data_IF_441789253203
#
_entry.id   IF_441789253203
#
_cell.length_a   1.000
_cell.length_b   1.000
_cell.length_c   1.000
_cell.angle_alpha   90.00
_cell.angle_beta   90.00
_cell.angle_gamma   90.00
#
_symmetry.space_group_name_H-M   'P 1'
#
loop_
_entity.id
_entity.type
_entity.pdbx_description
1 polymer ?
#
# COMPACT_ATOMS: atom_id res chain seq x y z
N UNK A 1 17.64 23.19 16.66
CA UNK A 1 17.01 23.52 15.66
C UNK A 1 16.29 21.96 16.47
N UNK A 2 15.25 21.58 17.25
CA UNK A 2 14.44 21.04 17.50
C UNK A 2 14.60 19.50 16.56
N UNK A 3 15.15 18.87 16.45
CA UNK A 3 14.49 17.15 15.67
C UNK A 3 13.05 16.58 16.41
N UNK A 4 12.30 17.01 15.84
CA UNK A 4 10.74 16.10 15.94
C UNK A 4 10.79 14.36 15.60
N UNK A 5 11.11 13.71 16.18
CA UNK A 5 10.87 12.61 16.53
C UNK A 5 9.51 12.39 15.91
N UNK A 6 9.59 11.63 14.57
CA UNK A 6 8.22 11.13 13.46
C UNK A 6 8.08 10.10 14.41
N UNK A 7 6.75 10.01 15.22
CA UNK A 7 6.62 8.65 15.63
C UNK A 7 6.02 7.59 14.42
N UNK A 8 7.38 6.36 14.23
CA UNK A 8 7.38 5.32 13.37
C UNK A 8 5.81 4.63 13.69
N UNK A 9 4.77 5.03 13.03
CA UNK A 9 3.65 3.60 13.07
C UNK A 9 4.62 2.34 13.09
N UNK A 10 4.24 1.65 13.83
CA UNK A 10 4.41 0.51 14.06
C UNK A 10 4.23 -0.22 12.97
N UNK A 11 6.32 -0.30 12.46
CA UNK A 11 6.34 -1.53 11.22
C UNK A 11 5.41 -2.44 11.83
N UNK A 12 4.63 -3.07 11.47
CA UNK A 12 4.33 -4.64 11.65
C UNK A 12 5.51 -5.35 11.73
N UNK A 13 6.27 -5.91 12.72
CA UNK A 13 7.12 -6.33 13.05
C UNK A 13 6.42 -7.63 12.38
N UNK A 14 7.30 -8.35 11.69
CA UNK A 14 7.20 -9.54 11.32
C UNK A 14 7.22 -10.65 12.39
N UNK A 15 6.26 -10.64 13.41
CA UNK A 15 5.75 -11.27 14.08
C UNK A 15 4.79 -12.36 14.08
N UNK A 16 5.24 -13.32 12.58
CA UNK A 16 4.37 -14.57 12.62
C UNK A 16 5.10 -15.96 12.49
N UNK A 17 4.88 -16.74 13.00
CA UNK A 17 5.81 -17.89 13.11
C UNK A 17 6.20 -17.72 12.06
N UNK A 18 7.52 -18.65 11.54
CA UNK A 18 8.39 -18.31 10.32
C UNK A 18 7.97 -19.47 9.47
N UNK A 19 6.82 -20.57 9.68
CA UNK A 19 6.30 -21.20 8.58
C UNK A 19 4.87 -21.42 9.16
N UNK A 20 4.28 -20.35 9.06
CA UNK A 20 2.56 -20.96 9.26
C UNK A 20 1.56 -20.09 8.68
N UNK A 21 0.79 -20.34 8.81
CA UNK A 21 -0.56 -19.48 7.25
C UNK A 21 -0.53 -17.78 7.12
N UNK A 22 -0.02 -17.38 8.00
CA UNK A 22 0.32 -16.00 7.48
C UNK A 22 1.78 -15.53 6.60
N UNK A 23 2.77 -16.60 6.51
CA UNK A 23 3.46 -16.33 5.61
C UNK A 23 2.80 -16.38 4.04
N UNK A 24 3.18 -15.39 3.22
CA UNK A 24 3.33 -15.38 1.96
C UNK A 24 3.37 -16.31 0.89
N UNK A 25 4.35 -17.36 0.99
CA UNK A 25 4.34 -18.64 0.35
C UNK A 25 3.50 -19.61 0.95
N UNK A 26 2.45 -19.61 2.00
CA UNK A 26 2.35 -20.47 2.91
C UNK A 26 1.09 -21.15 1.96
N UNK A 27 -0.01 -20.64 0.78
CA UNK A 27 -0.93 -21.05 0.10
C UNK A 27 -0.18 -21.78 -1.06
N UNK A 28 1.37 -21.37 -1.22
CA UNK A 28 1.90 -21.86 -2.47
C UNK A 28 2.54 -23.49 -1.92
N UNK A 29 3.02 -23.61 -0.41
CA UNK A 29 3.43 -24.62 0.20
C UNK A 29 2.15 -25.95 0.37
N UNK A 30 1.06 -25.62 0.97
CA UNK A 30 -0.04 -26.22 0.98
C UNK A 30 -0.83 -26.59 0.03
N UNK A 31 -0.35 -26.22 -1.13
CA UNK A 31 -0.86 -26.75 -2.47
C UNK A 31 0.54 -27.77 -2.86
N UNK A 32 1.74 -27.50 -2.76
CA UNK A 32 2.70 -28.91 -2.92
C UNK A 32 2.22 -29.94 -2.30
N UNK A 33 2.41 -29.30 -0.81
CA UNK A 33 1.64 -30.79 0.35
C UNK A 33 0.63 -31.17 -0.03
N UNK A 34 -0.78 -30.66 -0.49
CA UNK A 34 -1.65 -31.71 -1.13
C UNK A 34 -1.34 -32.46 -2.17
N UNK A 35 -0.50 -32.44 -3.04
CA UNK A 35 0.02 -33.38 -4.69
C UNK A 35 0.65 -34.53 -4.23
N UNK A 36 1.00 -34.88 -2.82
CA UNK A 36 1.87 -36.10 -2.52
C UNK A 36 1.03 -36.50 -0.88
N UNK A 37 0.30 -36.02 -0.56
CA UNK A 37 0.13 -36.21 0.95
C UNK A 37 -1.30 -37.40 1.01
N UNK A 38 -0.97 -38.43 0.80
CA UNK A 38 -2.13 -39.83 0.81
C UNK A 38 -2.05 -40.04 2.87
N UNK A 39 -1.07 -39.54 3.45
CA UNK A 39 -0.90 -39.71 4.95
C UNK A 39 -1.03 -38.39 5.88
N UNK A 40 -1.35 -38.39 6.65
CA UNK A 40 -1.42 -36.81 7.62
C UNK A 40 0.33 -36.70 7.83
N UNK A 41 0.93 -35.97 7.01
CA UNK A 41 2.47 -35.38 7.41
C UNK A 41 2.22 -34.29 8.83
N UNK A 42 3.61 -34.52 9.15
CA UNK A 42 4.00 -33.99 10.27
C UNK A 42 4.09 -32.42 9.60
N UNK A 43 3.24 -31.72 9.58
CA UNK A 43 2.62 -30.31 9.37
C UNK A 43 3.24 -29.12 9.94
N UNK A 44 4.42 -28.74 9.25
CA UNK A 44 5.13 -27.03 9.86
C UNK A 44 4.22 -26.03 10.18
N UNK A 45 3.85 -25.48 11.21
CA UNK A 45 2.82 -24.65 11.12
C UNK A 45 1.52 -24.81 10.91
N UNK A 46 1.23 -25.98 10.58
CA UNK A 46 -0.21 -26.57 10.39
C UNK A 46 -0.67 -26.39 8.84
N UNK A 47 0.50 -26.20 8.39
CA UNK A 47 0.66 -25.61 6.57
C UNK A 47 1.12 -26.46 5.89
N UNK A 48 2.33 -26.80 5.76
CA UNK A 48 2.93 -28.16 5.09
C UNK A 48 4.37 -28.92 5.84
N UNK A 49 4.65 -29.86 4.68
CA UNK A 49 5.82 -30.76 5.16
C UNK A 49 7.07 -29.93 5.33
N UNK A 50 8.12 -30.13 5.74
CA UNK A 50 9.52 -29.50 5.48
C UNK A 50 9.81 -29.17 4.01
N UNK A 51 9.69 -30.51 3.14
CA UNK A 51 10.11 -29.98 1.65
C UNK A 51 9.22 -29.34 0.93
N UNK A 52 7.80 -29.22 1.08
CA UNK A 52 6.86 -28.17 0.53
C UNK A 52 7.05 -26.98 0.87
N UNK A 53 8.27 -26.64 2.09
CA UNK A 53 7.87 -25.50 2.59
C UNK A 53 9.16 -24.78 1.92
N UNK A 54 10.29 -26.06 1.85
CA UNK A 54 11.59 -25.70 0.84
C UNK A 54 11.66 -25.49 -0.38
N UNK A 55 10.83 -25.98 -1.54
CA UNK A 55 9.78 -26.11 -2.43
C UNK A 55 9.88 -24.33 -2.88
N UNK A 56 9.12 -24.16 -1.85
CA UNK A 56 8.16 -22.93 -2.39
C UNK A 56 9.12 -22.00 -1.72
N UNK A 57 10.08 -21.89 -0.95
CA UNK A 57 11.08 -20.76 -1.15
C UNK A 57 12.30 -20.67 -1.81
N UNK A 58 12.83 -21.99 -2.13
CA UNK A 58 13.62 -22.07 -3.37
C UNK A 58 13.14 -21.54 -4.67
N UNK A 59 11.91 -21.61 -4.98
CA UNK A 59 11.30 -21.43 -6.14
C UNK A 59 10.92 -19.61 -6.15
N UNK A 60 10.38 -19.41 -5.25
CA UNK A 60 10.38 -17.79 -4.78
C UNK A 60 11.99 -17.22 -4.67
N UNK A 61 12.87 -17.63 -4.34
CA UNK A 61 14.44 -17.04 -4.65
C UNK A 61 14.84 -17.20 -5.57
N UNK A 62 14.51 -18.79 -6.92
CA UNK A 62 14.78 -18.62 -7.70
C UNK A 62 14.41 -17.67 -8.42
N UNK A 63 13.11 -17.51 -8.65
CA UNK A 63 12.51 -16.50 -9.20
C UNK A 63 12.79 -14.71 -9.29
N UNK A 64 13.10 -14.26 -7.81
CA UNK A 64 13.99 -13.14 -7.55
C UNK A 64 15.12 -13.27 -8.35
N UNK A 65 15.80 -14.10 -8.27
CA UNK A 65 17.08 -14.34 -8.93
C UNK A 65 17.13 -13.94 -9.99
N UNK A 66 16.43 -14.78 -10.85
CA UNK A 66 16.46 -14.76 -12.44
C UNK A 66 15.55 -13.73 -13.05
N UNK A 67 14.97 -12.87 -12.46
CA UNK A 67 14.44 -11.50 -12.69
C UNK A 67 14.60 -10.46 -12.04
N UNK A 68 16.42 -10.64 -10.94
CA UNK A 68 17.17 -9.24 -10.90
C UNK A 68 16.76 -8.86 -9.65
N UNK A 69 15.83 -9.28 -9.15
CA UNK A 69 14.72 -8.75 -8.16
C UNK A 69 15.64 -8.47 -7.06
N UNK A 70 15.50 -7.68 -6.15
CA UNK A 70 16.49 -7.49 -4.85
C UNK A 70 15.56 -8.13 -3.89
N UNK A 71 16.76 -9.00 -3.02
CA UNK A 71 16.50 -9.83 -1.93
C UNK A 71 15.85 -9.29 -0.21
N UNK A 72 16.63 -7.66 -0.64
CA UNK A 72 16.06 -7.26 0.72
C UNK A 72 15.17 -5.81 0.06
N UNK A 73 14.66 -5.29 0.52
CA UNK A 73 14.07 -4.28 0.17
C UNK A 73 14.28 -3.18 1.20
N UNK A 74 14.92 -2.05 0.76
CA UNK A 74 15.12 -0.63 1.96
C UNK A 74 13.72 -0.21 1.66
N UNK A 75 13.47 0.58 3.07
CA UNK A 75 11.90 0.60 3.45
C UNK A 75 12.05 2.25 3.13
N UNK A 76 11.71 2.34 1.95
CA UNK A 76 11.83 3.94 1.74
C UNK A 76 10.60 4.78 2.59
N UNK A 77 10.92 5.27 3.15
CA UNK A 77 10.54 6.24 3.92
C UNK A 77 9.10 7.30 3.45
N UNK A 78 9.82 7.80 2.22
CA UNK A 78 8.89 8.74 1.40
C UNK A 78 7.89 8.10 0.51
N UNK A 79 7.69 6.44 0.10
CA UNK A 79 6.94 5.84 -0.44
C UNK A 79 5.38 6.38 -0.11
N UNK A 80 4.40 6.48 -1.17
CA UNK A 80 3.02 6.76 -1.64
C UNK A 80 2.43 5.50 -1.60
N UNK A 81 1.75 4.98 -1.59
CA UNK A 81 1.16 3.83 -2.32
C UNK A 81 0.06 4.55 -2.99
N UNK A 82 0.34 5.00 -4.20
CA UNK A 82 -0.78 5.29 -4.75
C UNK A 82 -2.28 4.74 -4.99
N UNK A 83 -2.06 3.49 -4.74
CA UNK A 83 -3.42 3.06 -5.24
C UNK A 83 -4.50 2.90 -3.76
N UNK A 84 -3.58 2.82 -2.83
CA UNK A 84 -4.53 3.91 -1.26
C UNK A 84 -4.83 4.51 -1.54
N UNK A 85 -3.87 5.78 -1.70
CA UNK A 85 -4.66 7.07 -2.39
C UNK A 85 -5.60 7.23 -3.24
N UNK A 86 -5.45 6.59 -4.06
CA UNK A 86 -6.54 6.86 -5.29
C UNK A 86 -8.30 6.10 -4.77
N UNK A 87 -7.96 5.18 -4.01
CA UNK A 87 -9.52 4.55 -3.21
C UNK A 87 -9.99 5.39 -2.45
N UNK A 88 -9.30 6.19 -1.30
CA UNK A 88 -9.56 6.94 -0.59
C UNK A 88 -9.81 8.20 -0.86
N UNK A 89 -9.21 9.15 -2.31
CA UNK A 89 -9.82 10.55 -3.50
C UNK A 89 -11.19 9.78 -3.24
N UNK A 90 -11.77 8.52 -4.08
CA UNK A 90 -12.95 7.82 -4.42
C UNK A 90 -13.84 7.57 -3.03
N UNK A 91 -13.62 8.11 -1.65
CA UNK A 91 -13.85 8.07 -0.92
C UNK A 91 -14.24 6.42 0.38
N UNK A 92 -13.43 5.87 -0.29
CA UNK A 92 -13.17 4.38 0.64
C UNK A 92 -12.31 4.82 1.89
N UNK A 93 -12.88 3.87 3.02
CA UNK A 93 -12.45 4.20 4.30
C UNK A 93 -11.23 3.42 4.62
N UNK A 94 -9.73 4.10 4.18
CA UNK A 94 -8.41 3.67 4.52
C UNK A 94 -8.07 4.01 5.54
N UNK A 95 -7.04 2.78 6.32
CA UNK A 95 -6.13 3.56 7.59
C UNK A 95 -4.81 4.16 6.24
N UNK A 96 -4.17 5.43 6.69
CA UNK A 96 -3.95 5.75 5.51
C UNK A 96 -2.61 6.23 6.60
N UNK A 97 -0.78 6.63 5.88
CA UNK A 97 -0.08 7.33 6.73
C UNK A 97 -0.39 8.83 6.53
N UNK A 98 0.51 9.20 7.21
CA UNK A 98 0.50 11.09 7.01
C UNK A 98 1.20 11.40 5.91
N UNK A 99 2.10 10.52 4.96
CA UNK A 99 2.28 11.41 3.75
C UNK A 99 0.99 10.46 2.47
N UNK A 100 0.45 9.56 2.70
CA UNK A 100 -0.44 9.58 1.89
C UNK A 100 -1.40 10.30 2.35
N UNK A 101 -2.09 10.73 3.36
CA UNK A 101 -3.06 11.55 3.80
C UNK A 101 -2.78 12.68 3.27
N UNK A 102 -1.60 13.37 3.02
CA UNK A 102 -1.53 14.35 2.56
C UNK A 102 -1.39 14.61 1.07
N UNK A 103 -0.93 13.58 0.25
CA UNK A 103 -1.10 13.43 -1.04
C UNK A 103 -2.78 13.43 -1.13
N UNK A 104 -3.87 12.69 -0.55
CA UNK A 104 -5.14 12.91 -0.93
C UNK A 104 -5.54 13.80 -0.60
N UNK A 105 -5.19 14.96 0.32
CA UNK A 105 -5.27 16.01 0.34
C UNK A 105 -4.86 17.51 -1.02
N UNK A 106 -4.08 16.87 -1.23
CA UNK A 106 -3.66 17.56 -2.41
C UNK A 106 -4.18 17.61 -3.64
N UNK A 107 -4.59 16.11 -4.09
CA UNK A 107 -5.80 15.85 -4.77
C UNK A 107 -6.92 16.12 -5.16
N UNK A 108 -7.56 16.21 -3.54
CA UNK A 108 -9.11 16.59 -3.38
C UNK A 108 -8.97 18.18 -3.43
N UNK A 109 -7.93 18.64 -3.07
CA UNK A 109 -7.83 20.09 -3.42
C UNK A 109 -7.52 20.47 -4.21
N UNK A 110 -6.80 19.57 -5.77
CA UNK A 110 -7.26 20.26 -7.12
C UNK A 110 -8.22 20.03 -7.91
N UNK A 111 -9.05 18.95 -7.39
CA UNK A 111 -10.36 18.36 -7.82
C UNK A 111 -11.60 19.95 -7.56
N UNK A 112 -11.36 20.20 -6.33
CA UNK A 112 -11.86 21.25 -5.94
C UNK A 112 -11.69 22.84 -6.71
N UNK A 113 -10.39 22.84 -6.99
CA UNK A 113 -9.60 24.13 -7.70
C UNK A 113 -9.89 24.30 -9.04
N UNK A 114 -10.43 22.87 -9.50
CA UNK A 114 -10.67 22.96 -11.45
C UNK A 114 -11.94 23.36 -10.70
N UNK A 115 -12.80 22.83 -10.44
CA UNK A 115 -14.63 22.81 -10.01
C UNK A 115 -14.66 23.68 -9.79
N UNK A 116 -13.86 24.73 -8.76
CA UNK A 116 -14.02 26.35 -8.51
C UNK A 116 -13.43 27.44 -9.49
N UNK A 117 -13.03 27.18 -10.35
CA UNK A 117 -12.27 27.61 -11.20
C UNK A 117 -13.52 28.65 -12.23
N UNK A 118 -14.40 27.79 -12.46
CA UNK A 118 -15.82 28.64 -13.16
C UNK A 118 -16.37 29.31 -12.57
N UNK A 119 -16.68 29.27 -10.91
CA UNK A 119 -17.11 30.17 -10.11
C UNK A 119 -16.55 31.50 -9.87
N UNK A 120 -14.76 31.84 -9.72
CA UNK A 120 -14.74 32.48 -9.48
C UNK A 120 -14.54 33.79 -10.41
N UNK A 121 -14.53 32.87 -11.82
CA UNK A 121 -14.36 33.90 -13.03
C UNK A 121 -15.89 34.54 -13.12
N UNK A 122 -16.92 33.72 -12.79
CA UNK A 122 -18.33 34.41 -13.36
C UNK A 122 -18.63 35.88 -11.84
N UNK A 123 -17.95 35.23 -10.58
CA UNK A 123 -18.06 36.29 -9.76
C UNK A 123 -17.38 37.50 -9.52
N UNK A 124 -16.20 37.67 -10.42
CA UNK A 124 -15.20 38.55 -10.39
C UNK A 124 -15.87 39.22 -11.61
N UNK A 125 -16.73 38.41 -13.23
CA UNK A 125 -17.30 39.22 -14.13
C UNK A 125 -18.23 40.20 -13.78
N UNK A 126 -19.10 39.57 -13.03
CA UNK A 126 -20.37 40.07 -12.17
C UNK A 126 -19.74 41.34 -11.23
N UNK A 127 -18.70 41.02 -10.44
CA UNK A 127 -18.15 42.42 -9.30
C UNK A 127 -17.23 43.45 -10.26
N UNK A 128 -16.82 42.98 -11.59
CA UNK A 128 -16.59 44.18 -12.44
C UNK A 128 -17.84 45.03 -12.77
N UNK A 129 -18.52 44.23 -13.28
CA UNK A 129 -20.16 45.05 -14.19
C UNK A 129 -20.45 45.75 -13.03
N UNK A 130 -20.36 45.51 -11.89
CA UNK A 130 -21.17 46.50 -10.94
C UNK A 130 -20.25 47.47 -10.60
N UNK A 131 -19.15 47.18 -10.87
CA UNK A 131 -18.12 48.62 -10.59
C UNK A 131 -18.30 49.82 -11.42
N UNK A 132 -19.03 49.33 -12.84
CA UNK A 132 -18.66 50.36 -14.08
C UNK A 132 -20.37 50.75 -14.36
N UNK A 133 -21.40 50.54 -13.79
CA UNK A 133 -22.30 50.83 -13.75
C UNK A 133 -23.12 51.52 -12.19
N UNK A 134 -22.26 51.43 -11.47
CA UNK A 134 -22.13 52.76 -9.90
C UNK A 134 -21.00 53.63 -10.33
N UNK A 135 -20.33 53.86 -11.55
CA UNK A 135 -19.59 54.94 -11.86
C UNK A 135 -20.41 56.06 -12.95
#
# INVERSE_FOLDING_TARGET
>A
MPVQAIASAAADEPGTGPLSWAHPLAAVAARNCQKHSTTLPQLIGGVACSPCWDDALVADYLFAAEHGLPLALEVDPSYVDTVAVDRAVRGEALELTELERAEVRRRLGQIRDRRNRSYQYVCSRAAAARREVGR
#
